data_IF_424258209998
#
_entry.id   IF_424258209998
#
_cell.length_a   1.000
_cell.length_b   1.000
_cell.length_c   1.000
_cell.angle_alpha   90.00
_cell.angle_beta   90.00
_cell.angle_gamma   90.00
#
_symmetry.space_group_name_H-M   'P 1'
#
loop_
_entity.id
_entity.type
_entity.pdbx_description
1 polymer ?
#
# COMPACT_ATOMS: atom_id res chain seq x y z
N UNK A 1 31.30 -19.64 4.88
CA UNK A 1 30.78 -19.54 5.86
C UNK A 1 30.61 -18.56 6.82
N UNK A 2 29.21 -18.67 6.91
CA UNK A 2 28.79 -17.69 7.59
C UNK A 2 28.95 -17.60 9.16
N UNK A 3 29.02 -15.61 9.19
CA UNK A 3 29.78 -15.42 10.45
C UNK A 3 28.91 -15.91 11.85
N UNK A 4 30.18 -16.15 12.88
CA UNK A 4 28.64 -16.77 13.80
C UNK A 4 27.78 -15.99 14.62
N UNK A 5 28.12 -14.84 14.70
CA UNK A 5 27.04 -14.22 14.63
C UNK A 5 25.60 -14.07 14.10
N UNK A 6 25.44 -14.84 12.94
CA UNK A 6 24.17 -15.09 11.90
C UNK A 6 23.83 -16.52 12.79
N UNK A 7 24.23 -17.36 13.31
CA UNK A 7 23.71 -18.60 14.42
C UNK A 7 22.63 -18.38 14.77
N UNK A 8 22.84 -17.30 16.18
CA UNK A 8 21.75 -16.44 16.72
C UNK A 8 20.26 -15.70 15.79
N UNK A 9 20.48 -15.46 14.66
CA UNK A 9 19.54 -14.48 14.10
C UNK A 9 18.29 -15.46 13.39
N UNK A 10 17.22 -14.51 13.70
CA UNK A 10 15.76 -15.13 13.58
C UNK A 10 15.37 -14.45 12.23
N UNK A 11 14.70 -15.32 11.12
CA UNK A 11 13.88 -14.79 10.18
C UNK A 11 12.66 -14.49 10.28
N UNK A 12 12.21 -13.51 9.71
CA UNK A 12 10.63 -12.97 9.80
C UNK A 12 10.29 -12.83 8.78
N UNK A 13 9.05 -12.74 7.93
CA UNK A 13 8.38 -12.54 6.88
C UNK A 13 7.11 -11.43 7.39
N UNK A 14 7.65 -10.29 6.81
CA UNK A 14 6.63 -9.22 6.87
C UNK A 14 6.10 -8.47 5.61
N UNK A 15 4.46 -9.31 5.58
CA UNK A 15 3.80 -9.38 4.54
C UNK A 15 4.04 -10.24 3.63
N UNK A 16 3.09 -10.89 2.53
CA UNK A 16 2.69 -9.91 1.88
C UNK A 16 1.09 -9.54 2.28
N UNK A 17 0.71 -10.62 2.80
CA UNK A 17 -0.69 -10.68 3.55
C UNK A 17 -0.76 -9.83 4.66
N UNK A 18 0.16 -8.79 5.08
CA UNK A 18 -0.02 -7.48 6.18
C UNK A 18 -0.79 -6.38 6.30
N UNK A 19 -1.66 -5.95 6.92
CA UNK A 19 -2.90 -4.81 6.48
C UNK A 19 -1.80 -3.48 5.90
N UNK A 20 -1.08 -3.67 6.82
CA UNK A 20 0.46 -2.21 6.40
C UNK A 20 1.17 -2.69 5.13
N UNK A 21 1.59 -3.62 4.97
CA UNK A 21 2.35 -4.13 3.80
C UNK A 21 1.86 -3.48 1.91
N UNK A 22 0.70 -3.19 2.24
CA UNK A 22 0.33 -3.02 0.52
C UNK A 22 0.74 -4.43 -0.90
N UNK A 23 0.74 -5.35 -0.41
CA UNK A 23 1.48 -6.68 -1.03
C UNK A 23 2.60 -6.20 -1.33
N UNK A 24 3.72 -5.90 -0.08
CA UNK A 24 5.14 -5.60 -0.13
C UNK A 24 5.40 -6.95 0.49
N UNK A 25 6.17 -7.68 0.36
CA UNK A 25 6.70 -8.50 1.17
C UNK A 25 7.92 -8.25 1.27
N UNK A 26 8.53 -8.28 2.75
CA UNK A 26 10.12 -8.25 2.77
C UNK A 26 10.74 -9.96 3.41
N UNK A 27 11.99 -10.32 3.82
CA UNK A 27 12.38 -11.41 3.85
C UNK A 27 12.85 -10.21 5.19
N UNK A 28 13.41 -10.21 6.78
CA UNK A 28 14.52 -9.65 7.78
C UNK A 28 14.55 -10.47 8.08
N UNK A 29 16.29 -10.46 8.37
CA UNK A 29 16.70 -11.42 9.33
C UNK A 29 17.43 -10.13 10.47
N UNK A 30 16.92 -10.30 11.60
CA UNK A 30 17.13 -9.72 13.09
C UNK A 30 17.98 -10.97 13.92
N UNK A 31 18.90 -9.62 14.62
CA UNK A 31 19.47 -10.56 16.03
C UNK A 31 18.74 -9.07 16.69
N UNK A 32 18.22 -10.03 17.83
CA UNK A 32 17.44 -8.99 18.99
C UNK A 32 16.86 -8.00 18.29
N UNK A 33 16.94 -6.68 18.27
CA UNK A 33 15.37 -5.76 17.52
C UNK A 33 16.64 -5.23 16.39
N UNK A 34 17.98 -5.72 16.33
CA UNK A 34 18.58 -4.87 15.32
C UNK A 34 18.21 -5.94 13.65
N UNK A 35 17.48 -5.17 12.63
CA UNK A 35 17.83 -5.91 11.48
C UNK A 35 19.29 -5.83 10.70
N UNK A 36 19.39 -6.71 10.74
CA UNK A 36 20.95 -7.23 10.13
C UNK A 36 21.13 -7.25 8.65
N UNK A 37 19.70 -8.01 8.09
CA UNK A 37 19.58 -8.10 6.57
C UNK A 37 18.16 -7.70 6.09
N UNK A 38 17.91 -7.01 5.17
CA UNK A 38 16.43 -6.85 4.38
C UNK A 38 16.60 -7.36 3.25
N UNK A 39 15.42 -8.27 2.67
CA UNK A 39 14.80 -8.70 1.25
C UNK A 39 13.77 -8.46 0.45
N UNK A 40 13.76 -7.23 0.14
CA UNK A 40 12.12 -6.78 -0.58
C UNK A 40 11.78 -7.88 -1.50
N UNK A 41 10.67 -7.65 -1.42
CA UNK A 41 9.54 -8.09 -2.62
C UNK A 41 8.40 -7.50 -3.18
N UNK A 42 8.96 -7.00 -4.10
CA UNK A 42 7.56 -5.77 -4.42
C UNK A 42 6.72 -6.84 -5.28
N UNK A 43 6.50 -7.87 -5.77
CA UNK A 43 5.81 -8.39 -6.88
C UNK A 43 4.93 -8.67 -6.75
N UNK A 44 4.21 -8.33 -5.38
CA UNK A 44 2.68 -9.04 -5.01
C UNK A 44 1.33 -8.58 -5.96
N UNK A 45 1.65 -7.36 -5.60
CA UNK A 45 0.69 -6.37 -6.55
C UNK A 45 1.09 -5.62 -7.92
N UNK A 46 1.88 -6.21 -8.85
CA UNK A 46 2.60 -6.26 -9.92
C UNK A 46 0.94 -6.06 -10.61
N UNK A 47 0.02 -5.44 -11.47
CA UNK A 47 -1.12 -5.65 -12.24
C UNK A 47 -0.60 -4.95 -13.83
N UNK A 48 0.80 -4.84 -14.04
CA UNK A 48 1.31 -4.31 -15.33
C UNK A 48 0.54 -3.00 -15.97
N UNK A 49 0.31 -1.75 -14.62
CA UNK A 49 -0.19 -0.79 -15.06
C UNK A 49 0.47 -0.21 -16.21
N UNK A 50 1.94 0.34 -16.35
CA UNK A 50 2.56 1.13 -17.01
C UNK A 50 1.99 0.07 -18.40
N UNK A 51 2.64 -1.58 -19.01
CA UNK A 51 2.27 -1.67 -19.82
C UNK A 51 0.79 -1.53 -20.37
N UNK A 52 -0.57 -1.60 -19.67
CA UNK A 52 -2.28 -1.65 -19.40
C UNK A 52 -2.23 -0.21 -20.44
N UNK A 53 -1.39 0.70 -19.97
CA UNK A 53 -1.46 2.05 -20.41
C UNK A 53 -1.09 2.43 -21.89
N UNK A 54 0.06 1.75 -22.22
CA UNK A 54 0.19 2.07 -23.65
C UNK A 54 -0.36 1.57 -24.83
N UNK A 55 -1.98 0.36 -24.19
CA UNK A 55 -2.78 0.12 -24.73
C UNK A 55 -3.99 0.63 -25.20
N UNK A 56 -4.25 1.82 -24.28
CA UNK A 56 -5.25 2.09 -24.00
C UNK A 56 -5.53 3.32 -24.20
N UNK A 57 -6.70 4.04 -24.74
CA UNK A 57 -6.87 5.33 -24.63
C UNK A 57 -6.54 6.42 -23.58
N UNK A 58 -6.81 7.78 -23.35
CA UNK A 58 -5.91 8.10 -21.90
C UNK A 58 -7.41 8.51 -21.12
N UNK A 59 -8.98 8.18 -21.82
CA UNK A 59 -10.17 7.75 -20.85
C UNK A 59 -10.03 6.85 -20.34
N UNK A 60 -9.62 5.46 -20.90
CA UNK A 60 -9.26 4.29 -20.08
C UNK A 60 -8.22 4.30 -19.30
N UNK A 61 -7.02 4.97 -19.59
CA UNK A 61 -5.64 5.19 -18.83
C UNK A 61 -6.34 5.66 -17.13
N UNK A 62 -7.04 6.84 -17.27
CA UNK A 62 -7.45 7.42 -15.85
C UNK A 62 -7.91 6.07 -14.89
N UNK A 63 -8.64 5.62 -15.70
CA UNK A 63 -9.46 4.03 -14.27
C UNK A 63 -8.49 3.24 -14.10
N UNK A 64 -7.01 2.97 -15.12
CA UNK A 64 -6.12 2.68 -14.61
C UNK A 64 -5.58 2.61 -13.31
N UNK A 65 -5.44 4.14 -13.53
CA UNK A 65 -4.31 4.81 -12.26
C UNK A 65 -5.14 5.13 -11.54
N UNK A 66 -6.26 5.06 -11.15
CA UNK A 66 -7.29 5.34 -10.01
C UNK A 66 -7.15 4.35 -8.87
N UNK A 67 -6.83 3.24 -9.47
CA UNK A 67 -7.17 1.70 -9.04
C UNK A 67 -5.62 1.76 -8.43
N UNK A 68 -4.54 1.84 -9.01
CA UNK A 68 -3.20 2.14 -8.74
C UNK A 68 -2.66 2.15 -6.91
N UNK A 69 -3.68 2.91 -6.20
CA UNK A 69 -3.51 3.21 -5.04
C UNK A 69 -4.98 2.92 -3.88
N UNK A 70 -4.80 2.16 -3.33
CA UNK A 70 -6.49 1.60 -2.74
C UNK A 70 -6.76 2.83 -1.72
N UNK A 71 -5.81 3.69 -1.52
CA UNK A 71 -6.24 4.49 -0.22
C UNK A 71 -6.75 6.11 -1.10
N UNK A 72 -5.35 6.02 -1.77
CA UNK A 72 -5.14 7.77 -2.57
C UNK A 72 -5.95 7.81 -4.21
N UNK A 73 -7.38 7.14 -4.43
CA UNK A 73 -7.22 7.01 -5.60
C UNK A 73 -7.26 8.21 -6.77
N UNK A 74 -7.84 9.12 -5.99
CA UNK A 74 -7.93 10.29 -6.38
C UNK A 74 -6.62 11.21 -6.69
N UNK A 75 -5.59 11.44 -5.78
CA UNK A 75 -4.54 12.08 -6.42
C UNK A 75 -3.17 11.12 -6.74
N UNK A 76 -3.49 9.65 -6.77
CA UNK A 76 -2.89 9.19 -8.02
C UNK A 76 -3.38 9.54 -9.66
N UNK A 77 -5.08 9.90 -9.66
CA UNK A 77 -5.18 9.98 -10.78
C UNK A 77 -4.89 11.43 -11.59
N UNK A 78 -5.12 12.25 -10.29
CA UNK A 78 -4.87 13.69 -11.09
C UNK A 78 -3.74 14.36 -11.67
N UNK A 79 -2.24 13.73 -11.88
CA UNK A 79 -0.88 14.14 -12.26
C UNK A 79 -1.16 13.52 -13.69
N UNK A 80 -1.93 12.32 -13.86
CA UNK A 80 -1.87 12.13 -15.31
C UNK A 80 -3.29 12.89 -16.04
N UNK A 81 -3.91 12.74 -15.36
CA UNK A 81 -5.11 14.16 -15.87
C UNK A 81 -4.41 15.37 -16.37
N UNK A 82 -3.54 15.60 -15.20
CA UNK A 82 -2.96 17.09 -15.78
C UNK A 82 -1.87 17.14 -16.49
N UNK A 83 -1.23 15.99 -16.82
CA UNK A 83 0.05 16.30 -17.89
C UNK A 83 -0.61 15.83 -19.41
N UNK A 84 -2.32 15.27 -19.11
CA UNK A 84 -2.68 15.26 -20.66
C UNK A 84 -3.80 16.37 -20.99
N UNK A 85 -3.99 17.51 -20.39
CA UNK A 85 -4.39 18.85 -20.33
C UNK A 85 -3.48 19.66 -20.72
N UNK A 86 -1.81 19.41 -20.04
CA UNK A 86 -1.08 20.15 -20.60
C UNK A 86 -0.71 19.82 -21.87
N UNK A 87 -0.64 18.65 -22.51
CA UNK A 87 0.08 18.19 -23.73
C UNK A 87 -0.95 18.36 -25.14
N UNK A 88 -1.95 18.56 -24.67
CA UNK A 88 -3.32 19.18 -25.16
C UNK A 88 -3.44 20.41 -25.65
N UNK A 89 -2.87 21.62 -24.05
CA UNK A 89 -3.13 22.68 -24.65
C UNK A 89 -4.64 23.10 -24.07
N UNK A 90 -4.99 22.31 -23.03
CA UNK A 90 -6.55 22.74 -22.80
C UNK A 90 -6.48 23.29 -21.33
N UNK A 91 -7.33 24.62 -21.87
CA UNK A 91 -7.72 25.94 -20.68
C UNK A 91 -9.04 25.26 -19.66
N UNK A 92 -8.43 25.40 -18.58
CA UNK A 92 -9.19 24.91 -17.49
C UNK A 92 -9.87 25.78 -16.52
N UNK A 93 -11.58 25.77 -16.59
CA UNK A 93 -11.61 26.87 -16.19
C UNK A 93 -12.00 26.78 -14.68
N UNK A 94 -11.34 28.35 -13.95
CA UNK A 94 -10.95 28.38 -12.26
C UNK A 94 -11.98 27.68 -11.87
N UNK A 95 -13.14 27.09 -11.64
CA UNK A 95 -14.45 26.70 -10.84
C UNK A 95 -13.75 24.95 -10.78
N UNK A 96 -13.21 24.48 -12.09
CA UNK A 96 -12.84 23.36 -12.38
C UNK A 96 -11.32 22.52 -11.24
N UNK A 97 -10.79 23.74 -11.19
CA UNK A 97 -9.16 23.82 -10.82
C UNK A 97 -9.68 23.61 -8.50
N UNK A 98 -10.48 24.68 -8.61
CA UNK A 98 -10.94 24.63 -7.19
C UNK A 98 -11.33 23.66 -6.08
N UNK A 99 -12.40 22.72 -7.78
CA UNK A 99 -13.15 21.88 -7.41
C UNK A 99 -12.29 20.59 -6.87
N UNK A 100 -11.46 20.61 -8.06
CA UNK A 100 -10.54 19.41 -7.58
C UNK A 100 -9.26 19.72 -6.94
N UNK A 101 -8.68 20.89 -6.09
CA UNK A 101 -8.32 21.18 -5.03
C UNK A 101 -9.03 20.77 -3.70
N UNK A 102 -10.11 20.58 -3.98
CA UNK A 102 -10.96 20.74 -2.88
C UNK A 102 -10.87 18.63 -2.82
N UNK A 103 -11.29 18.12 -3.64
CA UNK A 103 -11.65 17.05 -3.79
C UNK A 103 -10.23 16.15 -3.62
N UNK A 104 -8.43 16.81 -3.97
CA UNK A 104 -7.41 16.10 -3.25
C UNK A 104 -7.22 16.21 -1.87
N UNK A 105 -8.04 17.23 -1.23
CA UNK A 105 -7.47 17.69 0.35
C UNK A 105 -8.75 16.52 0.94
N UNK A 106 -9.81 16.03 0.65
CA UNK A 106 -10.42 15.46 0.74
C UNK A 106 -10.16 14.23 0.79
N UNK A 107 -9.74 13.75 -0.08
CA UNK A 107 -9.12 12.26 0.15
C UNK A 107 -7.75 12.35 0.56
N UNK A 108 -6.55 13.07 0.98
CA UNK A 108 -5.69 13.35 1.40
C UNK A 108 -6.29 12.79 3.31
N UNK A 109 -7.74 13.43 3.34
CA UNK A 109 -7.92 13.60 4.80
C UNK A 109 -8.10 11.93 5.19
N UNK A 110 -9.40 11.27 3.95
CA UNK A 110 -9.20 9.94 4.02
C UNK A 110 -8.24 9.06 4.40
N UNK A 111 -6.65 9.27 3.34
CA UNK A 111 -6.33 8.59 3.83
C UNK A 111 -5.42 8.72 4.77
N UNK A 112 -5.13 9.87 5.23
CA UNK A 112 -4.63 10.20 6.84
C UNK A 112 -5.58 9.24 7.84
N UNK A 113 -6.64 9.01 7.92
CA UNK A 113 -7.74 8.40 8.73
C UNK A 113 -7.48 6.79 8.45
N UNK A 114 -7.60 6.29 7.27
CA UNK A 114 -7.21 5.06 6.85
C UNK A 114 -5.54 4.87 7.63
N UNK A 115 -4.79 5.20 7.67
CA UNK A 115 -3.75 4.72 8.10
C UNK A 115 -3.98 5.35 9.73
N UNK A 116 -3.93 6.25 10.24
CA UNK A 116 -4.36 6.64 11.54
C UNK A 116 -5.06 4.72 12.58
N UNK A 117 -5.94 4.67 11.48
CA UNK A 117 -6.56 3.32 12.09
C UNK A 117 -5.57 2.42 11.77
N UNK A 118 -4.78 1.77 10.71
CA UNK A 118 -4.29 0.94 10.28
C UNK A 118 -3.06 1.25 12.46
N UNK A 119 -2.61 2.07 12.33
CA UNK A 119 -1.59 2.19 13.79
C UNK A 119 -2.06 2.08 14.48
N UNK A 120 -2.99 2.40 14.96
CA UNK A 120 -4.14 2.06 16.07
C UNK A 120 -4.66 0.17 16.28
N UNK A 121 -4.55 -0.01 14.78
CA UNK A 121 -4.73 -1.28 15.27
C UNK A 121 -3.52 -2.14 15.22
N UNK A 122 -2.31 -1.50 15.04
CA UNK A 122 -0.86 -2.42 15.38
C UNK A 122 -0.23 -1.79 17.05
N UNK A 123 -1.37 -0.66 17.30
CA UNK A 123 -0.36 -0.80 18.82
C UNK A 123 -1.48 -1.27 19.73
N UNK A 124 -2.72 -1.33 19.21
CA UNK A 124 -3.51 -2.42 20.44
C UNK A 124 -2.94 -3.63 20.11
N UNK A 125 -2.85 -4.49 19.23
CA UNK A 125 -1.74 -5.76 19.04
C UNK A 125 -0.82 -6.20 20.23
N UNK A 126 0.16 -5.10 19.95
CA UNK A 126 1.28 -4.86 20.48
C UNK A 126 0.99 -4.89 22.54
N UNK A 127 0.18 -3.99 22.94
CA UNK A 127 -0.11 -4.39 24.14
C UNK A 127 -1.17 -5.26 24.69
N UNK A 128 -2.17 -6.47 23.79
CA UNK A 128 -2.55 -7.21 24.38
C UNK A 128 -1.89 -8.48 23.81
N UNK A 129 -0.29 -8.76 23.97
CA UNK A 129 0.37 -10.07 23.93
C UNK A 129 -0.36 -11.24 24.18
N UNK A 130 -1.54 -11.58 24.30
CA UNK A 130 -1.69 -12.71 24.23
C UNK A 130 -3.25 -12.98 23.70
N UNK A 131 -3.46 -12.73 22.66
CA UNK A 131 -4.59 -13.26 21.65
C UNK A 131 -4.59 -12.72 20.27
N UNK A 132 -4.14 -13.05 19.23
CA UNK A 132 -4.06 -13.01 17.83
C UNK A 132 -5.56 -13.13 17.62
N UNK A 133 -6.36 -12.76 18.34
CA UNK A 133 -8.06 -13.03 18.16
C UNK A 133 -8.26 -11.86 18.02
N UNK A 134 -7.79 -10.28 17.79
CA UNK A 134 -8.22 -8.89 17.69
C UNK A 134 -9.08 -9.07 16.64
N UNK A 135 -9.91 -7.69 15.84
CA UNK A 135 -11.03 -7.65 14.64
C UNK A 135 -10.06 -7.88 13.40
N UNK A 136 -9.24 -7.98 13.48
CA UNK A 136 -8.18 -8.10 12.39
C UNK A 136 -7.72 -9.62 12.14
N UNK A 137 -8.04 -10.95 13.60
CA UNK A 137 -7.88 -11.86 13.19
C UNK A 137 -8.99 -12.71 12.88
N UNK A 138 -10.52 -11.77 12.97
CA UNK A 138 -11.66 -12.43 12.75
C UNK A 138 -11.91 -12.30 10.89
N UNK A 139 -10.93 -11.66 10.08
CA UNK A 139 -10.90 -11.43 9.13
C UNK A 139 -10.66 -12.74 8.18
N UNK A 140 -11.46 -13.51 7.81
CA UNK A 140 -10.73 -14.94 7.08
C UNK A 140 -9.74 -15.02 7.26
N UNK A 141 -8.63 -14.79 7.38
CA UNK A 141 -6.86 -15.64 7.00
C UNK A 141 -6.68 -16.50 7.80
N UNK A 142 -6.92 -16.28 9.23
CA UNK A 142 -6.74 -16.85 10.39
C UNK A 142 -7.56 -18.56 10.30
N UNK A 143 -8.28 -18.73 9.09
CA UNK A 143 -9.03 -19.84 9.16
C UNK A 143 -9.30 -20.82 8.13
N UNK A 144 -8.25 -20.32 6.92
CA UNK A 144 -8.02 -21.35 6.41
C UNK A 144 -6.75 -22.01 6.12
N UNK A 145 -6.08 -21.73 6.82
CA UNK A 145 -4.48 -22.49 7.41
C UNK A 145 -4.62 -23.40 8.56
N UNK A 146 -5.81 -23.48 9.24
CA UNK A 146 -6.39 -24.71 10.49
C UNK A 146 -7.06 -25.69 9.60
N UNK A 147 -6.86 -26.36 8.46
CA UNK A 147 -7.42 -27.47 7.42
C UNK A 147 -6.98 -27.75 6.44
N UNK A 148 -5.73 -27.83 7.11
CA UNK A 148 -4.57 -28.48 6.43
C UNK A 148 -4.15 -29.84 7.77
#
# INVERSE_FOLDING_TARGET
>A
MKPKILEEASEIWFGPQHVSAHGWATKLTLIGDYIVECDPNAGYFHRSAEKCLEFRNFRQGSMILERMCLVEAFIAEYPYVAAIEKIVDLEIPERAKIMRTIMIEFNRIHSYQFWWGQIAGELQRGTENRSISGPAGKCGVGRVLRKG
#
